data_IF_006829228688
#
_entry.id   IF_006829228688
#
_cell.length_a   1.000
_cell.length_b   1.000
_cell.length_c   1.000
_cell.angle_alpha   90.00
_cell.angle_beta   90.00
_cell.angle_gamma   90.00
#
_symmetry.space_group_name_H-M   'P 1'
#
loop_
_entity.id
_entity.type
_entity.pdbx_description
1 polymer ?
#
# COMPACT_ATOMS: atom_id res chain seq x y z
N UNK A 1 4.06 -64.38 2.42
CA UNK A 1 3.48 -64.06 0.85
C UNK A 1 2.60 -63.41 1.02
N UNK A 2 3.30 -61.67 0.83
CA UNK A 2 2.37 -60.32 0.60
C UNK A 2 0.73 -60.68 -0.30
N UNK A 3 -0.18 -59.37 0.52
CA UNK A 3 -1.39 -59.39 -0.05
C UNK A 3 -1.64 -59.23 -2.26
N UNK A 4 -2.69 -59.63 -2.18
CA UNK A 4 -3.23 -58.81 -3.86
C UNK A 4 -3.77 -58.91 -4.12
N UNK A 5 -4.67 -57.80 -5.04
CA UNK A 5 -5.69 -57.07 -5.51
C UNK A 5 -6.55 -58.35 -5.45
N UNK A 6 -6.33 -59.28 -6.00
CA UNK A 6 -7.86 -60.28 -6.08
C UNK A 6 -8.03 -60.99 -4.77
N UNK A 7 -7.26 -60.90 -3.68
CA UNK A 7 -7.73 -61.08 -2.47
C UNK A 7 -8.27 -59.81 -1.58
N UNK A 8 -8.07 -58.84 -1.79
CA UNK A 8 -8.28 -57.92 -1.38
C UNK A 8 -10.23 -57.16 -1.41
N UNK A 9 -10.28 -57.89 -3.00
CA UNK A 9 -12.03 -57.83 -3.04
C UNK A 9 -12.84 -58.34 -2.96
N UNK A 10 -12.09 -59.86 -2.15
CA UNK A 10 -12.73 -61.05 -1.74
C UNK A 10 -12.97 -60.88 -0.14
N UNK A 11 -12.38 -59.96 0.68
CA UNK A 11 -12.09 -59.81 1.95
C UNK A 11 -14.37 -59.28 2.41
N UNK A 12 -14.78 -60.35 3.25
CA UNK A 12 -15.86 -59.89 3.85
C UNK A 12 -15.50 -58.89 5.32
N UNK A 13 -16.26 -58.89 5.83
CA UNK A 13 -16.41 -58.25 7.36
C UNK A 13 -16.24 -59.13 8.22
N UNK A 14 -16.01 -59.72 9.20
CA UNK A 14 -16.63 -60.29 10.59
C UNK A 14 -17.47 -59.95 11.52
N UNK A 15 -17.49 -61.01 12.50
CA UNK A 15 -18.16 -60.24 13.68
C UNK A 15 -17.23 -59.54 14.56
N UNK A 16 -15.77 -59.70 14.25
CA UNK A 16 -15.11 -59.06 15.04
C UNK A 16 -13.50 -58.67 14.10
N UNK A 17 -12.98 -57.79 14.83
CA UNK A 17 -12.70 -57.03 13.83
C UNK A 17 -10.70 -57.90 13.33
N UNK A 18 -10.56 -57.89 12.29
CA UNK A 18 -9.13 -58.57 12.07
C UNK A 18 -8.36 -57.74 10.85
N UNK A 19 -7.25 -58.64 11.30
CA UNK A 19 -6.15 -58.09 10.30
C UNK A 19 -5.42 -58.83 9.15
N UNK A 20 -5.18 -58.85 7.92
CA UNK A 20 -4.27 -59.23 7.33
C UNK A 20 -2.79 -58.78 6.83
N UNK A 21 -1.83 -59.39 6.99
CA UNK A 21 -0.33 -58.54 6.94
C UNK A 21 -0.13 -58.58 5.42
N UNK A 22 0.27 -57.96 5.31
CA UNK A 22 1.17 -57.66 3.31
C UNK A 22 2.52 -58.04 3.77
N UNK A 23 3.22 -58.17 4.65
CA UNK A 23 4.78 -57.94 5.14
C UNK A 23 5.22 -56.37 5.52
N UNK A 24 6.15 -56.68 6.04
CA UNK A 24 6.93 -55.96 6.53
C UNK A 24 6.39 -54.82 7.54
N UNK A 25 5.22 -55.17 8.35
CA UNK A 25 4.83 -54.31 9.00
C UNK A 25 3.73 -54.16 8.83
N UNK A 26 3.16 -54.13 7.32
CA UNK A 26 2.09 -53.01 6.72
C UNK A 26 0.94 -54.51 7.16
N UNK A 27 -0.05 -54.18 7.51
CA UNK A 27 -1.46 -54.72 8.14
C UNK A 27 -2.45 -54.31 7.18
N UNK A 28 -3.37 -54.44 7.09
CA UNK A 28 -4.97 -54.34 6.45
C UNK A 28 -5.98 -55.00 7.95
N UNK A 29 -6.27 -53.69 8.56
CA UNK A 29 -7.49 -53.92 9.33
C UNK A 29 -9.08 -53.56 8.60
N UNK A 30 -9.66 -54.73 9.23
CA UNK A 30 -10.89 -54.84 8.97
C UNK A 30 -11.89 -55.32 9.68
N UNK A 31 -12.44 -53.77 9.87
CA UNK A 31 -13.46 -53.25 10.80
C UNK A 31 -14.86 -54.31 10.53
N UNK A 32 -15.64 -54.95 11.78
CA UNK A 32 -16.88 -55.26 11.37
C UNK A 32 -18.20 -54.49 10.75
N UNK A 33 -17.92 -53.74 10.59
CA UNK A 33 -18.44 -52.35 9.97
C UNK A 33 -18.20 -52.14 8.10
N UNK A 34 -17.28 -53.60 7.57
CA UNK A 34 -16.41 -53.40 6.86
C UNK A 34 -15.71 -52.15 6.16
N UNK A 35 -15.13 -51.63 7.37
CA UNK A 35 -14.56 -50.26 7.01
C UNK A 35 -12.83 -51.15 7.12
N UNK A 36 -12.24 -50.69 6.20
CA UNK A 36 -10.88 -51.39 5.83
C UNK A 36 -9.76 -50.37 5.87
N UNK A 37 -8.75 -50.50 6.81
CA UNK A 37 -7.47 -49.42 6.93
C UNK A 37 -6.50 -49.96 6.61
N UNK A 38 -5.67 -49.19 5.80
CA UNK A 38 -3.89 -49.71 6.21
C UNK A 38 -3.13 -49.26 7.60
N UNK A 39 -2.62 -50.04 7.95
CA UNK A 39 -2.13 -49.92 8.99
C UNK A 39 -0.12 -50.40 9.07
N UNK A 40 0.66 -49.41 8.99
CA UNK A 40 2.12 -49.55 9.27
C UNK A 40 2.04 -50.34 10.93
N UNK A 41 2.68 -51.49 11.53
CA UNK A 41 3.19 -51.46 12.84
C UNK A 41 4.64 -51.28 12.56
N UNK A 42 5.27 -50.34 13.94
CA UNK A 42 6.88 -50.27 14.02
C UNK A 42 7.01 -50.27 15.15
N UNK A 43 8.88 -50.05 14.99
CA UNK A 43 9.17 -50.38 16.65
C UNK A 43 9.91 -48.57 16.80
N UNK A 44 9.73 -47.78 17.92
CA UNK A 44 10.00 -46.88 17.96
C UNK A 44 10.58 -46.79 19.41
N UNK A 45 12.30 -46.46 19.57
CA UNK A 45 12.73 -46.63 21.14
C UNK A 45 12.36 -47.49 21.49
N UNK A 46 12.19 -48.80 21.01
CA UNK A 46 12.29 -50.03 21.66
C UNK A 46 10.94 -50.16 22.13
N UNK A 47 9.71 -49.45 21.74
CA UNK A 47 8.61 -49.57 21.81
C UNK A 47 7.60 -50.30 20.40
N UNK A 48 6.63 -50.99 20.60
CA UNK A 48 5.51 -51.19 19.18
C UNK A 48 4.60 -49.99 19.07
N UNK A 49 4.83 -49.67 17.99
CA UNK A 49 3.71 -48.77 17.76
C UNK A 49 3.12 -48.70 16.20
N UNK A 50 2.01 -48.18 16.32
CA UNK A 50 1.55 -48.60 14.41
C UNK A 50 0.59 -47.11 14.42
N UNK A 51 0.47 -46.76 12.90
CA UNK A 51 0.24 -45.49 12.16
C UNK A 51 -0.71 -45.64 11.15
N UNK A 52 -2.11 -45.22 10.85
CA UNK A 52 -2.98 -45.54 9.77
C UNK A 52 -2.32 -44.35 8.65
N UNK A 53 -2.16 -45.33 7.50
CA UNK A 53 -1.65 -44.64 6.05
C UNK A 53 -3.06 -44.30 5.55
N UNK A 54 -4.45 -45.29 5.38
CA UNK A 54 -4.82 -44.92 4.45
C UNK A 54 -6.14 -45.70 4.72
N UNK A 55 -7.24 -45.59 3.80
CA UNK A 55 -8.28 -46.62 3.94
C UNK A 55 -8.40 -47.11 2.39
N UNK A 56 -8.95 -48.55 2.66
CA UNK A 56 -9.28 -49.31 1.12
C UNK A 56 -10.63 -48.89 0.67
N UNK A 57 -11.52 -48.57 -0.23
CA UNK A 57 -10.49 -49.20 -1.49
C UNK A 57 -9.65 -47.48 -2.04
N UNK A 58 -9.72 -46.74 -1.23
CA UNK A 58 -9.58 -45.26 -1.33
C UNK A 58 -7.85 -45.21 -1.62
N UNK A 59 -7.30 -45.94 -0.97
CA UNK A 59 -5.79 -46.12 -1.16
C UNK A 59 -5.75 -47.66 -1.67
N UNK A 60 -5.05 -47.65 -2.89
CA UNK A 60 -4.75 -49.31 -3.14
C UNK A 60 -3.58 -49.53 -2.86
N UNK A 61 -3.27 -51.13 -3.01
CA UNK A 61 -2.29 -51.83 -2.39
C UNK A 61 -0.69 -51.41 -2.24
N UNK A 62 -0.76 -50.82 -3.87
CA UNK A 62 0.39 -50.35 -4.30
C UNK A 62 0.64 -48.63 -3.71
N UNK A 63 -0.24 -48.29 -3.42
CA UNK A 63 -0.33 -46.74 -2.80
C UNK A 63 -0.27 -46.89 -1.30
N UNK A 64 -0.80 -48.34 -0.70
CA UNK A 64 0.30 -48.71 0.80
C UNK A 64 1.36 -49.05 1.18
N UNK A 65 1.69 -49.30 -0.13
CA UNK A 65 2.92 -49.96 0.03
C UNK A 65 4.36 -48.88 -0.22
N UNK A 66 3.88 -48.41 -0.82
CA UNK A 66 4.72 -46.81 -1.13
C UNK A 66 4.50 -46.02 0.21
N UNK A 67 3.76 -46.45 0.65
CA UNK A 67 3.35 -45.04 2.07
C UNK A 67 3.95 -45.72 2.65
N UNK A 68 4.21 -47.26 3.21
CA UNK A 68 4.77 -47.31 4.26
C UNK A 68 6.31 -47.66 4.12
N UNK A 69 6.53 -47.26 2.84
CA UNK A 69 8.40 -47.30 2.56
C UNK A 69 8.51 -45.71 3.11
N UNK A 70 7.94 -45.18 2.44
CA UNK A 70 7.79 -43.29 3.00
C UNK A 70 8.10 -43.01 4.85
N UNK A 71 6.89 -43.63 5.27
CA UNK A 71 6.81 -43.51 6.84
C UNK A 71 7.96 -44.16 6.98
N UNK A 72 8.93 -45.14 6.67
CA UNK A 72 10.00 -46.24 6.95
C UNK A 72 11.42 -45.43 7.21
N UNK A 73 11.80 -44.70 5.99
CA UNK A 73 12.38 -43.50 5.42
C UNK A 73 12.58 -42.68 6.76
N UNK A 74 11.26 -42.53 7.74
CA UNK A 74 10.75 -40.74 8.40
C UNK A 74 11.48 -41.98 9.84
N UNK A 75 11.51 -42.71 10.10
CA UNK A 75 11.88 -43.97 11.45
C UNK A 75 13.20 -44.08 11.50
N UNK A 76 13.98 -44.43 10.16
CA UNK A 76 15.43 -44.47 9.99
C UNK A 76 16.21 -42.99 10.12
N UNK A 77 15.40 -42.59 10.15
CA UNK A 77 16.11 -40.47 10.30
C UNK A 77 15.91 -40.37 12.01
N UNK A 78 15.14 -41.69 13.03
CA UNK A 78 15.14 -41.19 14.02
C UNK A 78 13.83 -40.45 14.36
N UNK A 79 13.07 -40.26 13.34
CA UNK A 79 11.50 -39.29 13.71
C UNK A 79 10.62 -40.30 13.96
N UNK A 80 9.43 -40.06 15.00
CA UNK A 80 8.31 -40.91 15.03
C UNK A 80 7.29 -40.35 14.21
N UNK A 81 6.62 -40.84 12.95
CA UNK A 81 6.00 -40.68 12.16
C UNK A 81 4.23 -39.90 12.68
N UNK A 82 4.50 -41.01 13.54
CA UNK A 82 2.88 -40.60 14.89
C UNK A 82 2.84 -39.17 15.68
N UNK A 83 3.96 -39.25 16.12
CA UNK A 83 4.72 -37.64 17.27
C UNK A 83 4.14 -36.81 15.65
N UNK A 84 5.28 -36.45 14.90
CA UNK A 84 5.54 -35.60 13.50
C UNK A 84 3.37 -35.22 12.67
N UNK A 85 2.88 -36.78 12.93
CA UNK A 85 1.75 -36.25 11.96
C UNK A 85 0.76 -35.93 13.38
N UNK A 86 0.93 -35.80 14.56
CA UNK A 86 0.05 -35.61 15.46
C UNK A 86 1.15 -33.49 16.13
N UNK A 87 1.88 -33.61 16.13
CA UNK A 87 1.80 -31.98 16.10
C UNK A 87 2.22 -31.66 14.86
N UNK A 88 1.94 -31.63 13.57
CA UNK A 88 1.32 -31.24 12.26
C UNK A 88 -0.50 -30.80 12.32
N UNK A 89 -0.78 -32.16 12.95
CA UNK A 89 -2.43 -31.26 13.22
C UNK A 89 -2.56 -30.61 14.55
N UNK A 90 -1.96 -30.92 15.11
CA UNK A 90 -2.18 -29.74 16.35
C UNK A 90 -1.66 -28.07 16.50
N UNK A 91 -0.55 -28.01 15.66
CA UNK A 91 -0.05 -27.13 14.45
C UNK A 91 -1.11 -26.32 13.80
N UNK A 92 -1.21 -27.17 12.92
CA UNK A 92 -2.48 -26.53 12.09
C UNK A 92 -3.81 -26.17 13.21
N UNK A 93 -4.36 -26.65 13.99
CA UNK A 93 -5.27 -26.62 14.40
C UNK A 93 -4.99 -25.76 15.71
N UNK A 94 -4.13 -25.03 16.11
CA UNK A 94 -3.40 -24.06 16.93
C UNK A 94 -3.22 -22.65 16.41
N UNK A 95 -2.85 -22.56 15.09
CA UNK A 95 -2.32 -21.59 14.05
C UNK A 95 -3.45 -20.74 14.06
N UNK A 96 -3.18 -19.68 14.43
CA UNK A 96 -3.88 -18.12 14.41
C UNK A 96 -4.70 -17.96 12.83
N UNK A 97 -5.65 -17.48 12.65
CA UNK A 97 -6.41 -17.15 11.79
C UNK A 97 -5.32 -15.90 11.17
N UNK A 98 -6.08 -15.44 9.60
CA UNK A 98 -5.15 -14.23 9.26
C UNK A 98 -5.84 -13.24 9.98
N UNK A 99 -7.06 -13.00 10.59
CA UNK A 99 -7.40 -11.75 11.22
C UNK A 99 -7.01 -11.38 12.87
N UNK A 100 -6.34 -13.21 13.16
CA UNK A 100 -5.57 -12.82 14.51
C UNK A 100 -4.35 -12.37 14.74
N UNK A 101 -3.56 -13.06 13.14
CA UNK A 101 -2.01 -12.18 12.43
C UNK A 101 -2.40 -10.94 12.79
N UNK A 102 -3.32 -10.29 11.81
CA UNK A 102 -3.73 -8.70 11.52
C UNK A 102 -3.58 -8.29 13.29
N UNK A 103 -4.02 -8.56 13.53
CA UNK A 103 -3.68 -7.90 15.32
C UNK A 103 -3.39 -7.78 15.60
N UNK A 104 -2.75 -9.22 15.65
CA UNK A 104 -1.22 -8.72 16.23
C UNK A 104 0.04 -8.35 15.82
N UNK A 105 0.03 -8.43 14.82
CA UNK A 105 0.77 -7.35 13.62
C UNK A 105 0.64 -6.01 14.35
N UNK A 106 -0.64 -5.56 13.76
CA UNK A 106 -0.81 -4.52 14.29
C UNK A 106 -0.33 -4.00 15.60
N UNK A 107 -0.87 -4.63 16.62
CA UNK A 107 -0.33 -4.06 18.10
C UNK A 107 1.19 -3.89 18.36
N UNK A 108 2.05 -4.79 17.18
CA UNK A 108 3.73 -4.76 17.73
C UNK A 108 4.32 -4.21 16.55
N UNK A 109 3.41 -3.91 15.18
CA UNK A 109 4.43 -2.97 13.95
C UNK A 109 3.52 -1.95 14.03
N UNK A 110 2.42 -1.99 13.23
CA UNK A 110 2.08 -1.02 13.29
C UNK A 110 1.20 0.04 13.75
N UNK A 111 0.49 -0.27 15.06
CA UNK A 111 0.42 1.19 15.99
C UNK A 111 1.01 2.50 15.90
N UNK A 112 2.48 2.15 16.29
CA UNK A 112 2.90 3.46 15.84
C UNK A 112 3.45 4.06 14.26
N UNK A 113 2.93 3.20 13.63
CA UNK A 113 3.38 3.50 12.47
C UNK A 113 2.99 4.79 11.77
N UNK A 114 3.53 5.53 11.01
CA UNK A 114 2.99 6.87 10.60
C UNK A 114 1.77 6.58 9.14
N UNK A 115 2.16 4.99 9.10
CA UNK A 115 1.66 4.60 7.90
C UNK A 115 0.48 3.21 8.15
N UNK A 116 0.45 3.17 9.70
CA UNK A 116 -0.03 1.87 9.79
C UNK A 116 -1.68 2.13 9.75
N UNK A 117 -2.43 2.94 10.24
CA UNK A 117 -3.33 2.91 10.06
C UNK A 117 -3.93 2.79 7.97
N UNK A 118 -2.89 3.44 7.25
CA UNK A 118 -3.22 3.00 6.37
C UNK A 118 -3.40 1.29 5.65
N UNK A 119 -2.25 0.42 6.41
CA UNK A 119 -1.49 -0.39 5.75
C UNK A 119 -2.54 -1.33 6.36
N UNK A 120 -3.42 -1.14 7.82
CA UNK A 120 -4.45 -1.92 8.30
C UNK A 120 -5.43 -2.37 7.28
N UNK A 121 -5.82 -0.72 6.66
CA UNK A 121 -7.49 -0.74 6.16
C UNK A 121 -6.51 -1.42 4.64
N UNK A 122 -5.87 -1.18 3.98
CA UNK A 122 -5.79 -2.06 3.50
C UNK A 122 -6.03 -3.62 3.41
N UNK A 123 -5.08 -4.42 4.14
CA UNK A 123 -5.98 -5.37 4.49
C UNK A 123 -6.77 -5.90 4.78
N UNK A 124 -7.59 -5.01 5.92
CA UNK A 124 -9.25 -5.54 6.02
C UNK A 124 -10.00 -5.26 5.02
N UNK A 125 -9.85 -4.07 3.70
CA UNK A 125 -10.59 -4.10 2.81
C UNK A 125 -10.78 -5.33 1.92
N UNK A 126 -8.91 -5.65 1.24
CA UNK A 126 -9.13 -6.47 0.28
C UNK A 126 -8.57 -8.13 0.59
N UNK A 127 -8.44 -7.92 1.95
CA UNK A 127 -7.85 -9.64 2.30
C UNK A 127 -9.11 -10.36 3.82
N UNK A 128 -9.11 -9.28 4.19
CA UNK A 128 -9.81 -10.26 5.06
C UNK A 128 -11.28 -10.57 4.96
N UNK A 129 -11.94 -10.18 4.34
CA UNK A 129 -13.20 -10.78 3.28
C UNK A 129 -12.77 -11.92 2.92
N UNK A 130 -12.12 -12.05 2.62
CA UNK A 130 -11.33 -13.59 1.76
C UNK A 130 -11.00 -14.51 2.47
N UNK A 131 -9.64 -13.97 3.08
CA UNK A 131 -9.21 -14.73 4.48
C UNK A 131 -9.34 -14.78 5.42
N UNK A 132 -9.87 -13.64 6.13
CA UNK A 132 -10.23 -13.34 7.74
C UNK A 132 -10.35 -14.53 8.62
N UNK A 133 -11.45 -15.59 8.19
CA UNK A 133 -11.69 -16.66 8.97
C UNK A 133 -10.73 -18.18 8.66
N UNK A 134 -9.51 -18.26 7.72
CA UNK A 134 -8.42 -18.79 7.09
C UNK A 134 -7.45 -18.97 8.26
N UNK A 135 -7.21 -20.03 8.28
CA UNK A 135 -5.75 -20.16 9.24
C UNK A 135 -4.69 -19.86 8.01
N UNK A 136 -3.58 -19.28 8.97
CA UNK A 136 -2.14 -18.88 8.32
C UNK A 136 -1.84 -19.67 8.10
N UNK A 137 -1.22 -20.87 8.25
CA UNK A 137 -0.77 -22.05 7.77
C UNK A 137 -1.50 -22.73 6.37
N UNK A 138 -2.87 -22.17 6.00
CA UNK A 138 -3.75 -22.52 4.90
C UNK A 138 -3.40 -21.59 3.53
N UNK A 139 -3.01 -20.81 3.82
CA UNK A 139 -2.60 -19.25 2.63
C UNK A 139 -1.32 -20.37 1.98
N UNK A 140 -1.68 -20.45 0.74
CA UNK A 140 -0.80 -20.95 -0.20
C UNK A 140 -0.43 -19.50 -1.08
N UNK A 141 1.21 -20.10 -2.04
CA UNK A 141 1.18 -18.80 -2.76
C UNK A 141 0.63 -18.78 -3.70
N UNK A 142 0.11 -19.76 -4.40
CA UNK A 142 -1.57 -19.43 -5.27
C UNK A 142 -1.91 -18.53 -5.14
N UNK A 143 -2.70 -19.33 -3.62
CA UNK A 143 -3.63 -17.55 -2.88
C UNK A 143 -3.32 -16.67 -3.00
N UNK A 144 -2.04 -15.98 -2.63
CA UNK A 144 -1.52 -14.62 -2.41
C UNK A 144 -1.60 -14.12 -3.85
N UNK A 145 -1.20 -14.98 -5.05
CA UNK A 145 -1.34 -14.49 -6.31
C UNK A 145 -2.47 -14.16 -6.82
N UNK A 146 -3.66 -14.99 -6.74
CA UNK A 146 -4.63 -14.59 -7.11
C UNK A 146 -5.07 -13.35 -6.72
N UNK A 147 -5.25 -13.30 -5.07
CA UNK A 147 -5.85 -12.14 -4.65
C UNK A 147 -5.17 -11.05 -5.12
N UNK A 148 -3.75 -10.78 -5.60
CA UNK A 148 -3.09 -9.52 -5.53
C UNK A 148 -3.53 -9.66 -7.16
N UNK A 149 -3.54 -10.33 -8.18
CA UNK A 149 -3.76 -10.14 -9.23
C UNK A 149 -5.44 -9.75 -9.38
N UNK A 150 -6.64 -10.15 -8.50
CA UNK A 150 -7.71 -9.18 -8.71
C UNK A 150 -7.62 -8.31 -8.13
N UNK A 151 -6.93 -7.62 -7.04
CA UNK A 151 -6.83 -6.42 -6.78
C UNK A 151 -5.81 -5.25 -7.75
N UNK A 152 -5.07 -5.69 -8.56
CA UNK A 152 -4.76 -5.04 -9.01
C UNK A 152 -5.02 -4.92 -10.69
N UNK A 153 -6.20 -5.67 -11.01
CA UNK A 153 -6.74 -5.47 -12.36
C UNK A 153 -8.29 -4.27 -12.34
N UNK A 154 -8.28 -4.24 -10.43
CA UNK A 154 -9.08 -2.65 -10.22
C UNK A 154 -8.02 -1.49 -10.12
N UNK A 155 -6.50 -1.71 -9.41
CA UNK A 155 -6.05 -0.61 -8.89
C UNK A 155 -4.17 -1.20 -8.86
N UNK A 156 -3.55 -1.27 -10.15
CA UNK A 156 -1.96 -1.84 -9.66
C UNK A 156 -1.23 -1.27 -8.54
N UNK A 157 -1.18 -0.04 -8.72
CA UNK A 157 -0.44 0.63 -7.49
C UNK A 157 -0.53 -0.08 -5.98
N UNK A 158 -2.12 -0.16 -6.22
CA UNK A 158 -3.03 -0.63 -4.82
C UNK A 158 -2.43 -2.44 -4.26
N UNK A 159 -2.48 -2.43 -5.34
CA UNK A 159 -1.93 -4.02 -5.59
C UNK A 159 -1.15 -4.31 -4.78
N UNK A 160 0.57 -3.48 -5.20
CA UNK A 160 1.51 -3.52 -4.90
C UNK A 160 2.08 -2.86 -3.85
N UNK A 161 1.39 -2.15 -3.49
CA UNK A 161 1.49 -1.67 -1.85
C UNK A 161 0.60 -2.61 -0.66
N UNK A 162 -0.38 -3.43 -1.21
CA UNK A 162 -1.05 -4.62 -0.40
C UNK A 162 0.01 -5.82 -0.50
N UNK A 163 0.44 -6.20 -1.21
CA UNK A 163 1.68 -6.98 -1.32
C UNK A 163 3.02 -6.71 -0.65
N UNK A 164 3.37 -5.66 -0.61
CA UNK A 164 4.48 -4.97 0.59
C UNK A 164 3.90 -4.96 1.91
N UNK A 165 2.81 -4.78 1.93
CA UNK A 165 1.95 -5.11 3.37
C UNK A 165 2.02 -6.76 3.99
N UNK A 166 1.45 -7.30 2.54
CA UNK A 166 1.24 -8.70 3.20
C UNK A 166 2.83 -9.36 3.27
N UNK A 167 3.75 -9.56 2.62
CA UNK A 167 5.04 -9.41 2.44
C UNK A 167 5.36 -9.42 4.11
N UNK A 168 5.40 -8.21 4.74
CA UNK A 168 6.00 -7.58 5.99
C UNK A 168 4.85 -8.38 6.73
N UNK A 169 3.46 -8.53 6.99
CA UNK A 169 2.65 -9.14 8.21
C UNK A 169 3.13 -11.30 7.47
N UNK A 170 3.46 -11.78 6.60
CA UNK A 170 3.50 -12.76 6.85
C UNK A 170 5.05 -13.19 7.17
N UNK A 171 6.04 -12.56 6.92
CA UNK A 171 7.22 -12.65 7.02
C UNK A 171 7.07 -12.70 8.97
N UNK A 172 6.61 -11.49 9.15
CA UNK A 172 6.22 -11.24 10.69
C UNK A 172 5.83 -12.62 11.35
N UNK A 173 4.56 -13.32 10.73
CA UNK A 173 4.12 -14.47 11.19
C UNK A 173 5.41 -15.69 10.64
N UNK A 174 6.54 -16.08 9.81
CA UNK A 174 7.32 -16.84 10.29
C UNK A 174 8.45 -16.61 10.95
N UNK A 175 8.55 -15.63 11.13
CA UNK A 175 9.37 -14.53 12.24
C UNK A 175 9.26 -15.51 13.93
N UNK A 176 7.52 -15.53 14.58
CA UNK A 176 7.18 -15.86 15.40
C UNK A 176 7.03 -17.32 15.15
N UNK A 177 7.56 -18.13 14.25
CA UNK A 177 7.52 -19.65 14.05
C UNK A 177 5.76 -20.22 13.64
N UNK A 178 4.87 -19.45 13.73
CA UNK A 178 3.76 -19.67 13.28
C UNK A 178 3.67 -20.59 12.00
N UNK A 179 4.60 -19.89 10.54
CA UNK A 179 4.78 -20.62 9.66
C UNK A 179 6.41 -20.58 9.11
N UNK A 180 7.37 -21.46 8.40
CA UNK A 180 8.31 -22.18 8.48
C UNK A 180 8.70 -21.19 7.30
N UNK A 181 7.56 -20.70 6.27
CA UNK A 181 8.20 -19.43 5.33
C UNK A 181 6.96 -19.06 4.85
N UNK A 182 7.14 -17.50 4.48
CA UNK A 182 6.20 -16.52 3.71
C UNK A 182 5.91 -16.87 2.69
N UNK A 183 4.54 -17.23 2.38
CA UNK A 183 3.99 -17.64 0.68
C UNK A 183 3.93 -16.74 -0.10
N UNK A 184 4.34 -15.71 0.73
CA UNK A 184 4.94 -14.08 -0.32
C UNK A 184 6.23 -14.49 -0.92
N UNK A 185 7.13 -15.14 -0.73
CA UNK A 185 8.49 -15.04 -1.14
C UNK A 185 8.64 -15.53 -2.60
N UNK A 186 9.52 -14.39 -3.08
CA UNK A 186 9.59 -14.49 -4.62
C UNK A 186 8.44 -13.91 -5.51
N UNK A 187 7.25 -13.63 -5.01
CA UNK A 187 6.20 -12.96 -5.54
C UNK A 187 6.88 -11.62 -6.15
N UNK A 188 7.27 -11.32 -7.34
CA UNK A 188 7.53 -9.96 -8.02
C UNK A 188 6.25 -8.99 -7.89
N UNK A 189 6.95 -7.74 -7.55
CA UNK A 189 5.80 -6.65 -7.82
C UNK A 189 5.57 -6.26 -9.27
N UNK A 190 4.65 -6.02 -9.79
CA UNK A 190 4.58 -5.30 -10.82
C UNK A 190 4.90 -3.81 -11.21
N UNK A 191 5.69 -3.78 -12.50
CA UNK A 191 6.49 -2.49 -12.65
C UNK A 191 5.44 -1.42 -12.30
N UNK A 192 5.83 -0.17 -11.77
CA UNK A 192 4.49 1.12 -12.14
C UNK A 192 4.97 1.90 -13.04
N UNK A 193 4.51 2.11 -13.92
CA UNK A 193 4.89 4.25 -14.70
C UNK A 193 5.12 5.21 -13.16
N UNK A 194 5.81 5.51 -13.46
CA UNK A 194 6.16 7.39 -12.54
C UNK A 194 5.01 7.94 -13.49
N UNK A 195 4.56 8.33 -12.33
CA UNK A 195 3.82 9.72 -12.88
C UNK A 195 4.59 11.01 -13.48
N UNK A 196 4.77 11.61 -14.50
CA UNK A 196 5.56 12.51 -15.23
C UNK A 196 5.13 14.00 -15.29
N UNK A 197 3.43 13.98 -14.61
CA UNK A 197 2.59 14.79 -15.45
C UNK A 197 3.57 16.53 -15.10
N UNK A 198 4.07 17.40 -15.63
CA UNK A 198 4.29 18.84 -15.65
C UNK A 198 3.19 19.77 -16.20
N UNK A 199 2.93 20.85 -15.77
CA UNK A 199 1.72 21.83 -16.48
C UNK A 199 2.22 22.65 -17.79
N UNK A 200 1.75 23.11 -18.22
CA UNK A 200 2.65 23.77 -19.36
C UNK A 200 1.55 25.09 -18.79
N UNK A 201 2.63 25.97 -19.46
CA UNK A 201 2.69 27.87 -19.24
C UNK A 201 0.93 27.88 -19.19
N UNK A 202 0.47 27.85 -20.61
CA UNK A 202 -1.10 27.72 -20.61
C UNK A 202 -2.10 27.36 -19.62
N UNK A 203 -1.40 26.20 -19.22
CA UNK A 203 -2.23 25.14 -17.87
C UNK A 203 -1.95 25.76 -16.59
N UNK A 204 -0.82 26.21 -16.48
CA UNK A 204 -0.38 27.38 -15.49
C UNK A 204 -1.44 28.17 -15.15
N UNK A 205 -1.59 28.70 -16.29
CA UNK A 205 -2.70 30.03 -16.26
C UNK A 205 -4.20 30.18 -16.14
N UNK A 206 -4.61 28.84 -16.99
CA UNK A 206 -5.98 28.63 -16.66
C UNK A 206 -5.83 28.06 -15.28
N UNK A 207 -5.20 27.63 -14.59
CA UNK A 207 -5.12 27.07 -13.54
C UNK A 207 -5.30 28.66 -12.46
N UNK A 208 -4.67 29.06 -12.33
CA UNK A 208 -4.02 30.37 -11.82
C UNK A 208 -5.75 31.25 -11.59
N UNK A 209 -5.90 31.65 -12.96
CA UNK A 209 -7.73 32.26 -12.94
C UNK A 209 -8.58 31.75 -12.29
N UNK A 210 -8.79 30.20 -12.75
CA UNK A 210 -9.49 29.47 -12.25
C UNK A 210 -9.76 29.78 -10.51
N UNK A 211 -8.80 29.73 -9.80
CA UNK A 211 -8.13 30.07 -8.51
C UNK A 211 -8.10 31.08 -8.02
N UNK A 212 -8.35 32.29 -8.64
CA UNK A 212 -8.64 33.77 -8.33
C UNK A 212 -9.66 33.66 -7.03
N UNK A 213 -9.53 34.47 -6.69
CA UNK A 213 -9.86 34.66 -5.06
C UNK A 213 -11.40 34.65 -5.13
N UNK A 214 -11.68 35.58 -5.78
CA UNK A 214 -13.14 36.43 -6.10
C UNK A 214 -13.82 35.39 -7.35
N UNK A 215 -13.72 34.45 -7.90
CA UNK A 215 -14.29 33.77 -8.87
C UNK A 215 -14.72 32.71 -8.03
N UNK A 216 -15.74 33.27 -8.31
CA UNK A 216 -17.43 32.46 -8.15
C UNK A 216 -17.81 31.11 -9.03
N UNK A 217 -17.26 31.21 -10.27
CA UNK A 217 -17.82 30.04 -11.50
C UNK A 217 -17.23 29.06 -10.59
N UNK A 218 -15.87 28.72 -9.91
CA UNK A 218 -15.53 27.72 -9.37
C UNK A 218 -16.02 27.58 -7.63
N UNK A 219 -17.12 26.28 -7.40
CA UNK A 219 -17.37 25.96 -6.40
C UNK A 219 -16.11 25.20 -5.73
N UNK A 220 -15.12 25.96 -5.83
CA UNK A 220 -14.13 25.22 -4.84
C UNK A 220 -13.82 26.33 -3.89
N UNK A 221 -13.40 25.62 -2.36
CA UNK A 221 -13.80 26.22 -1.33
C UNK A 221 -12.33 27.18 -1.03
N UNK A 222 -12.61 28.15 -0.86
CA UNK A 222 -11.29 29.80 -0.22
C UNK A 222 -10.31 29.01 -0.24
N UNK A 223 -9.73 28.64 1.07
CA UNK A 223 -8.43 28.04 1.54
C UNK A 223 -7.87 27.00 0.40
N UNK A 224 -8.55 26.51 -0.33
CA UNK A 224 -8.61 24.88 -1.14
C UNK A 224 -7.56 26.36 -2.10
N UNK A 225 -8.51 26.66 -2.90
CA UNK A 225 -7.87 27.81 -3.66
C UNK A 225 -6.72 28.56 -3.00
N UNK A 226 -6.22 29.38 -2.44
CA UNK A 226 -5.07 29.74 -1.71
C UNK A 226 -4.05 28.61 -1.54
N UNK A 227 -5.03 27.39 -1.13
CA UNK A 227 -3.58 26.43 -0.65
C UNK A 227 -2.97 25.27 -2.13
N UNK A 228 -3.76 25.44 -2.94
CA UNK A 228 -3.13 25.24 -4.28
C UNK A 228 -2.15 26.09 -4.57
N UNK A 229 -2.26 27.55 -4.88
CA UNK A 229 -1.56 28.01 -5.28
C UNK A 229 -0.42 28.51 -4.91
N UNK A 230 -0.28 28.52 -2.97
CA UNK A 230 0.81 28.17 -2.64
C UNK A 230 1.53 26.82 -2.89
N UNK A 231 1.12 25.85 -3.24
CA UNK A 231 2.13 24.38 -4.12
C UNK A 231 2.68 24.84 -4.81
N UNK A 232 2.24 25.48 -6.04
CA UNK A 232 2.58 26.18 -7.52
C UNK A 232 4.43 26.80 -6.60
N UNK A 233 3.46 28.14 -6.01
CA UNK A 233 4.82 28.95 -5.35
C UNK A 233 5.97 28.71 -4.76
N UNK A 234 5.40 27.22 -3.72
CA UNK A 234 6.96 27.09 -3.03
C UNK A 234 7.24 25.86 -3.05
N UNK A 235 6.60 25.28 -3.85
CA UNK A 235 6.88 23.90 -4.50
C UNK A 235 6.64 22.70 -2.79
N UNK A 236 5.99 23.37 -1.74
CA UNK A 236 5.83 22.47 -0.76
C UNK A 236 4.66 21.72 -0.77
N UNK A 237 4.88 20.23 0.12
CA UNK A 237 4.32 19.49 0.18
C UNK A 237 2.61 19.62 0.32
N UNK A 238 1.86 18.67 -0.36
CA UNK A 238 -0.30 19.37 -0.22
C UNK A 238 -0.06 19.27 1.45
N UNK A 239 0.31 18.00 2.41
CA UNK A 239 0.42 18.08 3.40
C UNK A 239 0.92 19.32 4.67
N UNK A 240 2.45 19.82 3.80
CA UNK A 240 2.53 20.67 4.56
C UNK A 240 2.32 22.28 4.55
N UNK A 241 1.50 22.25 3.65
CA UNK A 241 0.70 23.33 3.12
C UNK A 241 -0.70 23.85 3.82
N UNK A 242 -1.31 22.35 3.71
CA UNK A 242 -2.56 22.40 4.34
C UNK A 242 -2.28 22.83 6.15
N UNK A 243 -1.44 22.66 6.17
CA UNK A 243 -1.29 21.99 8.05
C UNK A 243 -0.67 23.74 8.23
N UNK A 244 -0.23 24.54 7.73
CA UNK A 244 0.70 25.81 7.92
C UNK A 244 -0.43 26.03 9.03
N UNK A 245 0.61 26.93 9.67
CA UNK A 245 0.17 27.68 10.91
C UNK A 245 0.72 28.94 11.17
N UNK A 246 0.14 30.01 11.22
CA UNK A 246 0.35 31.52 11.41
C UNK A 246 1.61 31.90 12.68
N UNK A 247 1.99 30.89 13.44
CA UNK A 247 3.29 30.85 14.34
C UNK A 247 4.44 30.09 13.96
N UNK A 248 4.42 29.65 12.61
CA UNK A 248 5.76 29.18 11.18
C UNK A 248 5.84 30.66 10.95
N UNK A 249 4.99 31.48 10.13
CA UNK A 249 5.40 32.38 9.69
C UNK A 249 6.52 33.72 10.27
N UNK A 250 7.65 33.31 9.79
CA UNK A 250 8.06 34.83 10.57
C UNK A 250 8.63 35.97 9.32
N UNK A 251 7.91 36.83 8.96
CA UNK A 251 7.88 38.13 8.41
C UNK A 251 8.47 37.20 6.94
N UNK A 252 9.29 37.38 6.13
CA UNK A 252 9.25 36.40 4.49
C UNK A 252 9.56 34.87 4.52
N UNK A 253 9.62 34.50 5.66
CA UNK A 253 9.68 33.02 5.92
C UNK A 253 9.20 32.01 6.57
N UNK A 254 8.69 30.76 6.04
CA UNK A 254 7.82 30.19 6.47
C UNK A 254 8.82 28.87 7.30
N UNK A 255 8.62 28.79 8.74
CA UNK A 255 9.72 27.84 9.15
C UNK A 255 8.23 26.40 9.59
N UNK A 256 9.04 25.46 8.60
CA UNK A 256 8.28 23.99 9.33
C UNK A 256 9.10 23.35 9.81
N UNK A 257 8.51 22.55 11.07
CA UNK A 257 9.20 22.00 12.33
C UNK A 257 9.40 20.82 11.73
N UNK A 258 10.63 19.93 12.67
CA UNK A 258 10.55 18.84 12.12
C UNK A 258 9.51 17.58 12.40
N UNK A 259 8.43 17.81 12.95
CA UNK A 259 7.49 17.02 13.47
C UNK A 259 6.52 17.01 12.07
N UNK A 260 6.37 17.73 11.65
CA UNK A 260 5.65 18.43 10.35
C UNK A 260 6.19 17.80 9.11
N UNK A 261 7.28 17.70 9.09
CA UNK A 261 8.15 17.36 8.08
C UNK A 261 8.67 16.05 7.91
N UNK A 262 8.28 15.14 6.58
CA UNK A 262 8.35 13.59 6.40
C UNK A 262 9.96 13.25 6.73
N UNK A 263 11.12 14.22 6.47
CA UNK A 263 12.11 14.23 6.61
C UNK A 263 12.80 13.94 8.02
N UNK A 264 11.33 14.66 8.80
CA UNK A 264 11.98 14.68 10.09
C UNK A 264 13.04 15.44 10.93
N UNK A 265 13.47 17.23 9.57
CA UNK A 265 14.04 17.92 9.96
C UNK A 265 13.68 19.46 9.84
N UNK A 266 13.85 20.40 10.25
CA UNK A 266 13.36 21.84 9.72
C UNK A 266 13.76 21.83 8.73
N UNK A 267 12.33 22.96 8.09
CA UNK A 267 12.58 23.40 7.15
C UNK A 267 12.13 24.98 7.10
N UNK A 268 13.51 25.64 6.45
CA UNK A 268 12.80 27.44 6.06
C UNK A 268 12.84 27.38 4.83
N UNK A 269 11.43 27.89 4.32
CA UNK A 269 10.99 28.24 2.82
C UNK A 269 10.89 29.83 2.92
N UNK A 270 11.43 30.59 2.04
CA UNK A 270 11.30 31.91 1.52
C UNK A 270 9.83 31.73 0.87
N UNK A 271 9.45 33.12 1.28
CA UNK A 271 8.31 33.53 0.62
C UNK A 271 8.26 34.74 0.02
N UNK A 272 8.02 34.59 -1.45
CA UNK A 272 7.82 35.48 -2.09
C UNK A 272 6.73 36.68 -1.95
N UNK A 273 6.50 38.08 -2.66
CA UNK A 273 5.36 38.66 -2.66
C UNK A 273 4.10 37.56 -3.02
N UNK A 274 4.11 38.05 -4.31
CA UNK A 274 2.75 36.68 -4.08
C UNK A 274 2.80 35.40 -3.40
N UNK A 275 3.49 35.23 -2.59
CA UNK A 275 2.89 33.82 -1.22
C UNK A 275 2.56 34.76 -0.21
N UNK A 276 3.20 36.15 0.34
CA UNK A 276 2.43 36.85 1.11
C UNK A 276 1.29 37.50 1.22
N UNK A 277 0.98 37.68 0.20
CA UNK A 277 -0.34 38.29 -0.55
C UNK A 277 -1.17 37.42 -0.60
N UNK A 278 -0.97 36.04 -0.40
CA UNK A 278 -2.04 34.47 -0.50
C UNK A 278 -2.35 34.45 0.87
N UNK A 279 -0.83 34.53 1.89
CA UNK A 279 -1.01 35.04 3.30
C UNK A 279 -1.76 35.71 3.81
N UNK A 280 -1.82 36.49 3.14
CA UNK A 280 -2.76 37.99 3.48
C UNK A 280 -4.06 38.09 3.05
N UNK A 281 -4.56 37.30 2.01
CA UNK A 281 -5.92 36.58 1.71
C UNK A 281 -6.25 35.96 2.44
N UNK A 282 -5.37 35.09 2.99
CA UNK A 282 -6.08 34.00 4.18
C UNK A 282 -6.45 34.32 4.99
N UNK A 283 -5.92 35.32 5.73
CA UNK A 283 -5.95 36.39 7.24
C UNK A 283 -7.10 36.83 7.03
N UNK A 284 -7.57 37.89 5.78
CA UNK A 284 -9.06 38.18 6.09
C UNK A 284 -10.49 37.37 5.80
N UNK A 285 -9.88 35.96 6.00
CA UNK A 285 -10.91 35.01 5.65
C UNK A 285 -10.93 34.28 6.57
N UNK A 286 -9.93 33.89 7.29
CA UNK A 286 -9.70 33.18 8.65
C UNK A 286 -10.00 33.54 9.56
N UNK A 287 -11.15 32.49 10.38
CA UNK A 287 -12.11 32.97 11.13
C UNK A 287 -10.96 33.37 12.48
N UNK A 288 -11.30 34.41 13.38
CA UNK A 288 -10.43 35.37 14.35
C UNK A 288 -10.39 33.67 15.68
N UNK A 289 -8.65 33.76 15.80
CA UNK A 289 -8.12 32.43 16.83
C UNK A 289 -8.02 31.09 16.01
N UNK A 290 -8.09 30.86 14.63
CA UNK A 290 -7.89 29.85 14.08
C UNK A 290 -5.97 29.76 14.17
N UNK A 291 -5.32 28.95 14.32
CA UNK A 291 -4.30 28.75 14.71
C UNK A 291 -3.73 28.21 13.12
N UNK A 292 -4.30 27.77 12.18
CA UNK A 292 -3.77 27.51 10.93
C UNK A 292 -4.46 29.11 9.65
N UNK A 293 -3.36 28.77 8.98
CA UNK A 293 -3.59 30.01 7.27
C UNK A 293 -4.46 29.21 6.76
N UNK A 294 -4.77 27.89 6.44
CA UNK A 294 -5.74 27.09 5.52
C UNK A 294 -7.04 26.06 6.32
N UNK A 295 -7.76 26.93 6.99
CA UNK A 295 -8.44 26.30 8.29
C UNK A 295 -10.06 25.92 7.14
N UNK A 296 -10.19 24.33 7.50
CA UNK A 296 -10.88 23.82 6.89
C UNK A 296 -12.66 24.61 7.43
N UNK A 297 -13.68 24.49 6.62
CA UNK A 297 -14.99 24.57 6.74
C UNK A 297 -15.58 23.50 7.64
N UNK A 298 -15.11 22.13 7.63
CA UNK A 298 -15.59 20.91 7.60
C UNK A 298 -15.48 20.75 9.30
N UNK A 299 -14.37 20.65 9.34
CA UNK A 299 -13.59 20.73 10.69
C UNK A 299 -13.88 22.02 11.37
N UNK A 300 -14.13 21.84 13.14
CA UNK A 300 -14.34 23.09 14.11
C UNK A 300 -13.11 23.45 14.41
N UNK A 301 -12.04 22.95 14.85
CA UNK A 301 -10.35 23.03 14.81
C UNK A 301 -9.54 22.55 13.99
N UNK A 302 -9.16 22.57 12.84
CA UNK A 302 -8.59 22.03 12.00
C UNK A 302 -8.18 22.68 10.53
N UNK A 303 -7.09 22.07 9.78
CA UNK A 303 -7.15 22.68 8.27
C UNK A 303 -7.67 21.75 7.74
N UNK A 304 -7.79 22.13 6.36
CA UNK A 304 -7.87 21.63 5.25
C UNK A 304 -6.75 20.36 4.82
N UNK A 305 -7.56 19.56 4.43
CA UNK A 305 -6.56 18.61 3.88
C UNK A 305 -6.40 18.24 2.46
N UNK A 306 -5.26 17.16 2.59
CA UNK A 306 -4.66 16.97 0.99
C UNK A 306 -5.25 16.73 0.20
N UNK A 307 -6.24 15.43 0.90
CA UNK A 307 -7.56 14.67 0.12
C UNK A 307 -8.85 15.78 -0.62
N UNK A 308 -9.03 17.24 0.12
CA UNK A 308 -9.85 17.86 -0.24
C UNK A 308 -9.37 18.44 -1.16
N UNK A 309 -8.12 19.13 -1.69
CA UNK A 309 -7.48 19.74 -2.86
C UNK A 309 -7.30 18.82 -3.52
N UNK A 310 -7.08 17.44 -3.18
CA UNK A 310 -7.04 16.60 -4.18
C UNK A 310 -8.74 15.80 -5.51
N UNK A 311 -9.57 16.29 -3.83
CA UNK A 311 -11.23 16.64 -4.74
C UNK A 311 -11.44 17.05 -5.74
N UNK A 312 -11.36 18.79 -5.21
CA UNK A 312 -11.39 19.73 -5.58
C UNK A 312 -10.85 19.81 -7.18
N UNK A 313 -9.37 19.36 -7.51
CA UNK A 313 -8.70 19.12 -8.90
C UNK A 313 -9.64 18.36 -9.18
N UNK A 314 -9.90 17.29 -8.77
CA UNK A 314 -10.58 16.23 -9.23
C UNK A 314 -12.29 16.61 -9.92
N UNK A 315 -12.67 17.35 -9.65
CA UNK A 315 -13.80 17.51 -9.71
C UNK A 315 -14.13 18.66 -10.60
N UNK A 316 -12.89 20.03 -10.73
CA UNK A 316 -13.07 21.07 -11.36
C UNK A 316 -11.76 21.11 -12.95
N UNK A 317 -10.80 20.30 -13.04
CA UNK A 317 -9.82 20.28 -13.59
C UNK A 317 -10.47 20.37 -15.52
N UNK A 318 -11.67 19.65 -15.82
CA UNK A 318 -12.12 20.48 -17.08
C UNK A 318 -12.41 21.21 -17.17
N UNK A 319 -13.38 21.82 -15.98
CA UNK A 319 -13.70 23.29 -16.14
C UNK A 319 -12.98 24.57 -16.14
N UNK A 320 -11.54 24.30 -15.75
CA UNK A 320 -10.55 25.14 -15.77
C UNK A 320 -9.87 25.34 -17.13
N UNK A 321 -10.71 24.05 -17.99
CA UNK A 321 -10.39 24.17 -19.21
C UNK A 321 -8.68 23.23 -19.74
N UNK A 322 -8.39 22.47 -18.77
CA UNK A 322 -7.40 21.94 -18.79
C UNK A 322 -7.49 20.68 -19.22
N UNK A 323 -6.74 20.23 -19.75
CA UNK A 323 -6.87 19.01 -21.12
C UNK A 323 -6.68 17.80 -19.94
N UNK A 324 -5.17 17.78 -19.47
CA UNK A 324 -4.79 16.50 -18.85
C UNK A 324 -4.69 16.65 -17.61
N UNK A 325 -5.73 15.66 -16.62
CA UNK A 325 -5.77 15.75 -15.32
C UNK A 325 -4.40 15.62 -14.53
N UNK A 326 -4.23 16.27 -13.24
CA UNK A 326 -3.34 16.32 -12.84
C UNK A 326 -3.39 16.21 -10.68
N UNK A 327 -2.83 16.18 -10.09
CA UNK A 327 -3.08 16.14 -8.59
C UNK A 327 -1.84 17.85 -8.22
N UNK A 328 -2.50 17.62 -7.05
CA UNK A 328 -1.49 18.61 -6.36
C UNK A 328 0.02 18.58 -5.86
N UNK A 329 0.24 17.05 -6.13
CA UNK A 329 1.60 16.66 -6.34
C UNK A 329 2.68 17.32 -7.77
N UNK A 330 1.53 17.55 -8.34
CA UNK A 330 2.17 17.71 -10.12
C UNK A 330 2.35 19.06 -9.73
N UNK A 331 1.72 20.11 -9.04
CA UNK A 331 2.14 21.25 -9.04
C UNK A 331 3.79 21.57 -8.37
N UNK A 332 3.78 20.63 -7.08
CA UNK A 332 5.37 20.56 -6.78
C UNK A 332 6.04 20.28 -8.07
N UNK A 333 5.80 19.16 -8.59
CA UNK A 333 6.63 19.17 -9.76
C UNK A 333 6.80 19.94 -10.41
N UNK A 334 5.72 20.54 -11.39
CA UNK A 334 5.81 21.76 -12.23
C UNK A 334 7.04 22.49 -11.33
N UNK A 335 7.18 23.29 -10.28
CA UNK A 335 7.68 23.93 -10.14
C UNK A 335 9.40 23.39 -9.88
N UNK A 336 9.55 22.40 -9.39
CA UNK A 336 10.85 22.05 -9.79
C UNK A 336 11.52 21.59 -11.16
N UNK A 337 10.66 21.17 -12.12
CA UNK A 337 11.03 21.16 -13.32
C UNK A 337 11.62 23.19 -13.70
N UNK A 338 9.88 23.33 -13.20
CA UNK A 338 10.00 25.00 -14.19
C UNK A 338 11.57 25.84 -13.46
N UNK A 339 12.29 24.99 -12.48
CA UNK A 339 13.17 25.67 -11.31
C UNK A 339 14.89 25.50 -12.61
N UNK A 340 15.02 24.37 -12.60
CA UNK A 340 15.46 23.81 -13.09
C UNK A 340 15.59 24.23 -14.89
N UNK A 341 14.56 24.82 -15.57
CA UNK A 341 14.58 25.11 -16.71
C UNK A 341 14.81 26.66 -16.76
N UNK A 342 14.77 27.34 -15.71
CA UNK A 342 15.72 28.75 -15.34
C UNK A 342 16.75 28.55 -14.80
N UNK A 343 17.31 27.68 -15.03
CA UNK A 343 18.57 27.43 -14.80
C UNK A 343 19.29 27.13 -13.22
N UNK A 344 17.89 26.93 -12.37
CA UNK A 344 18.33 26.56 -11.02
C UNK A 344 19.20 25.18 -10.84
N UNK A 345 20.50 25.61 -10.16
CA UNK A 345 20.93 23.78 -9.57
C UNK A 345 20.27 22.98 -9.15
N UNK A 346 20.63 21.96 -9.18
CA UNK A 346 19.92 20.75 -9.30
C UNK A 346 19.97 20.50 -8.00
N UNK A 347 20.77 20.67 -6.85
CA UNK A 347 20.90 21.08 -5.73
C UNK A 347 20.27 21.48 -4.74
N UNK A 348 19.95 23.21 -4.83
CA UNK A 348 19.18 24.23 -5.13
C UNK A 348 17.61 23.47 -4.95
N UNK A 349 17.36 23.23 -6.04
CA UNK A 349 15.96 22.68 -6.33
C UNK A 349 15.01 21.80 -5.28
N UNK A 350 16.12 20.26 -5.12
CA UNK A 350 15.62 19.76 -4.31
C UNK A 350 16.11 20.02 -2.61
N UNK A 351 16.60 21.10 -2.15
CA UNK A 351 16.62 21.83 -1.12
C UNK A 351 15.69 22.77 -0.78
N UNK A 352 14.85 23.50 -1.85
CA UNK A 352 13.43 24.48 -2.36
C UNK A 352 12.73 23.61 -1.87
N UNK A 353 13.14 22.26 -1.82
CA UNK A 353 11.75 21.14 -2.11
C UNK A 353 11.32 20.54 -0.35
N UNK A 354 12.99 21.13 0.55
CA UNK A 354 12.91 20.09 1.42
C UNK A 354 13.44 18.51 1.02
N UNK A 355 14.30 18.50 0.87
CA UNK A 355 14.39 17.07 0.38
C UNK A 355 15.99 17.00 1.05
N UNK A 356 16.16 15.41 1.44
CA UNK A 356 17.39 15.05 1.98
C UNK A 356 18.37 15.09 0.49
N UNK A 357 19.71 15.83 0.68
CA UNK A 357 20.72 15.06 -0.02
C UNK A 357 20.77 13.40 0.58
N UNK A 358 21.61 13.14 -0.68
CA UNK A 358 21.81 11.53 -0.59
C UNK A 358 23.05 11.18 -0.90
N UNK A 359 23.73 10.22 -0.10
CA UNK A 359 25.23 9.30 -0.21
C UNK A 359 26.29 10.46 0.29
N UNK A 360 27.22 10.49 -0.11
CA UNK A 360 28.38 11.01 0.62
C UNK A 360 28.10 12.58 0.87
N UNK A 361 26.99 13.67 -0.09
CA UNK A 361 26.66 14.54 -0.38
C UNK A 361 25.78 15.20 1.27
N UNK A 362 25.50 13.78 1.56
CA UNK A 362 24.45 13.91 2.90
C UNK A 362 25.40 14.35 3.98
N UNK A 363 26.42 13.76 4.24
CA UNK A 363 27.48 13.70 5.21
C UNK A 363 28.10 15.10 5.60
N UNK A 364 28.87 15.47 4.01
CA UNK A 364 30.02 16.49 4.46
C UNK A 364 29.35 17.81 4.51
N UNK A 365 27.82 18.17 2.91
CA UNK A 365 27.47 19.08 2.93
C UNK A 365 26.22 19.62 3.98
N UNK A 366 26.37 20.62 4.97
CA UNK A 366 25.81 21.37 6.07
C UNK A 366 25.20 22.56 5.55
N UNK A 367 25.42 23.15 4.42
CA UNK A 367 24.95 24.33 4.05
C UNK A 367 23.41 24.61 4.05
N UNK A 368 22.67 25.69 4.89
CA UNK A 368 21.40 25.72 4.51
C UNK A 368 20.88 25.80 3.23
N UNK A 369 21.83 26.48 2.60
CA UNK A 369 20.77 26.78 1.25
C UNK A 369 20.16 28.20 1.50
N UNK A 370 19.89 28.60 2.56
CA UNK A 370 18.71 29.97 2.62
C UNK A 370 18.53 30.93 1.46
N UNK A 371 19.78 31.10 1.05
CA UNK A 371 20.34 32.49 0.05
C UNK A 371 19.89 32.15 -1.08
N UNK A 372 20.60 31.04 -1.42
CA UNK A 372 20.35 30.15 -3.02
C UNK A 372 18.70 29.63 -2.98
N UNK A 373 18.23 29.22 -2.18
CA UNK A 373 16.46 29.00 -1.30
C UNK A 373 15.93 29.99 -2.65
N UNK A 374 16.32 31.66 -1.69
CA UNK A 374 15.04 32.84 -1.67
C UNK A 374 15.32 33.20 -3.30
N UNK A 375 16.62 33.05 -3.94
CA UNK A 375 17.15 33.65 -5.08
C UNK A 375 16.48 32.78 -6.33
N UNK A 376 16.41 31.07 -5.91
CA UNK A 376 14.99 30.53 -7.32
C UNK A 376 13.86 30.41 -6.78
N UNK A 377 13.68 30.67 -5.76
CA UNK A 377 12.28 31.06 -5.46
C UNK A 377 11.37 32.47 -5.96
N UNK A 378 12.31 33.82 -6.09
CA UNK A 378 12.11 34.98 -6.32
C UNK A 378 12.19 34.96 -8.28
N UNK A 379 13.32 34.12 -8.74
CA UNK A 379 12.78 34.06 -10.54
C UNK A 379 12.26 32.71 -10.69
N UNK A 380 11.34 32.21 -9.81
CA UNK A 380 10.16 31.12 -10.28
C UNK A 380 8.91 32.04 -10.21
N UNK A 381 8.76 33.18 -9.12
CA UNK A 381 7.88 34.10 -8.66
C UNK A 381 8.03 35.00 -9.86
N UNK A 382 8.99 35.56 -10.72
CA UNK A 382 9.18 36.72 -11.64
C UNK A 382 8.69 35.76 -13.09
N UNK A 383 8.94 34.61 -13.25
CA UNK A 383 8.46 33.81 -14.29
C UNK A 383 7.01 33.19 -14.23
N UNK A 384 6.78 33.06 -12.97
CA UNK A 384 5.62 33.19 -12.86
C UNK A 384 4.46 34.15 -12.86
N UNK A 385 4.78 35.46 -12.76
CA UNK A 385 4.02 36.81 -12.61
C UNK A 385 4.32 36.33 -14.60
N UNK A 386 5.01 36.46 -15.09
CA UNK A 386 5.03 36.71 -16.88
C UNK A 386 3.79 35.65 -17.43
N UNK A 387 3.70 34.62 -16.63
CA UNK A 387 2.73 33.32 -17.09
C UNK A 387 1.65 33.68 -16.88
N UNK A 388 1.27 34.73 -15.76
CA UNK A 388 -0.16 34.52 -15.37
C UNK A 388 -0.33 36.35 -15.77
N UNK A 389 0.44 37.05 -15.92
CA UNK A 389 -0.23 38.13 -17.26
C UNK A 389 -0.07 38.07 -18.28
N UNK A 390 0.01 36.96 -18.97
CA UNK A 390 -0.95 36.55 -20.41
C UNK A 390 -1.80 37.03 -20.16
N UNK A 391 -2.42 37.52 -21.26
CA UNK A 391 -4.13 37.85 -21.60
C UNK A 391 -4.47 36.54 -22.08
N UNK A 392 -5.52 35.59 -21.62
CA UNK A 392 -6.03 35.05 -22.08
C UNK A 392 -6.63 35.60 -23.31
N UNK A 393 -6.08 34.54 -24.12
CA UNK A 393 -6.96 34.77 -25.70
C UNK A 393 -8.38 34.18 -25.67
N UNK A 394 -9.29 34.78 -25.27
CA UNK A 394 -10.51 34.10 -25.59
C UNK A 394 -10.86 33.55 -26.82
N UNK A 395 -11.12 32.23 -26.93
CA UNK A 395 -11.33 31.69 -28.06
C UNK A 395 -13.08 31.81 -28.14
N UNK A 396 -13.47 32.27 -29.30
CA UNK A 396 -14.74 32.99 -29.78
C UNK A 396 -15.29 31.26 -29.59
N UNK A 397 -16.66 31.33 -28.89
CA UNK A 397 -16.89 29.78 -29.35
C UNK A 397 -17.78 30.73 -30.45
N UNK A 398 -17.62 29.97 -31.74
CA UNK A 398 -18.52 30.18 -33.01
C UNK A 398 -19.83 29.52 -32.50
N UNK A 399 -20.77 30.08 -32.27
CA UNK A 399 -22.31 29.02 -32.22
C UNK A 399 -22.07 29.38 -33.70
N UNK A 400 -22.23 27.92 -34.27
CA UNK A 400 -22.73 27.47 -35.80
C UNK A 400 -24.25 26.92 -35.58
N UNK A 401 -25.00 28.32 -35.44
CA UNK A 401 -26.19 28.16 -35.40
C UNK A 401 -26.59 27.76 -36.75
N UNK A 402 -26.84 26.43 -36.88
CA UNK A 402 -27.62 25.51 -38.64
C UNK A 402 -29.20 25.96 -38.19
N UNK A 403 -29.65 26.72 -38.99
CA UNK A 403 -31.02 26.53 -39.77
C UNK A 403 -31.11 26.11 -40.48
N UNK A 404 -31.53 25.01 -40.36
CA UNK A 404 -32.56 24.01 -41.03
C UNK A 404 -33.67 24.95 -41.85
N UNK A 405 -33.67 25.02 -43.00
CA UNK A 405 -34.72 25.85 -44.01
C UNK A 405 -35.55 24.40 -44.20
N UNK A 406 -36.86 24.47 -44.04
CA UNK A 406 -37.90 23.40 -44.17
C UNK A 406 -38.65 23.72 -45.53
N UNK A 407 -38.14 23.39 -46.90
CA UNK A 407 -39.02 23.32 -47.86
C UNK A 407 -39.88 21.68 -47.80
#
# INVERSE_FOLDING_TARGET
MGLSDAQLRKIRPRESRFELTDGKGLVLLVLPSGRRSWLLRYQFEGKPRRITLGEYPDMSLLQARNASEATRSIIKQGLDPALKRTEEKTAHKTSPTVSDLLTEYWDIELKDSPSGKERRRLVEKDVLPIWGKRKVAEITRRDAALLLDTVRARAPVTGNRLQGVLVRMFNFAAERGVLEHSPLMGLRKKKEQPRSRVLADTEIKLLWDALAFDNTAMDIYRASKLALKMILLTGQRPGEICGMTWDEIDGDTWNIPAERMKSKEPHSVPLGSMALEIIEQARLYSPRGSAFVFKSSHFKEGPITPHSLSKAILRHWQEMGITERFTPHDLRRTLRTRLAEIGVDDVVGERVLGHKLQGIMAVYNRHSYDKEKRLALAQWEEKLREIVAIESVKHPAEIITLRFSTK
#
